data_IF_318543249358
#
_entry.id   IF_318543249358
#
_cell.length_a   1.000
_cell.length_b   1.000
_cell.length_c   1.000
_cell.angle_alpha   90.00
_cell.angle_beta   90.00
_cell.angle_gamma   90.00
#
_symmetry.space_group_name_H-M   'P 1'
#
loop_
_entity.id
_entity.type
_entity.pdbx_description
1 polymer ?
#
# COMPACT_ATOMS: atom_id res chain seq x y z
N UNK A 1 -17.99 -15.42 2.66
CA UNK A 1 -16.05 -15.35 2.74
C UNK A 1 -15.63 -14.49 2.67
N UNK A 2 -15.26 -13.22 3.42
CA UNK A 2 -14.56 -12.00 3.03
C UNK A 2 -12.47 -12.75 3.30
N UNK A 3 -12.05 -12.75 2.36
CA UNK A 3 -10.85 -13.43 1.95
C UNK A 3 -10.31 -12.24 2.60
N UNK A 4 -9.54 -12.86 3.77
CA UNK A 4 -8.52 -11.92 4.97
C UNK A 4 -7.63 -11.51 3.91
N UNK A 5 -7.15 -10.21 3.69
CA UNK A 5 -6.64 -9.90 2.77
C UNK A 5 -5.08 -9.68 3.28
N UNK A 6 -3.81 -10.21 2.61
CA UNK A 6 -2.51 -9.75 2.87
C UNK A 6 -1.27 -8.71 2.87
N UNK A 7 -1.28 -7.75 3.44
CA UNK A 7 -1.15 -6.53 3.51
C UNK A 7 0.49 -6.30 4.07
N UNK A 8 1.60 -6.01 3.45
CA UNK A 8 3.17 -5.86 3.55
C UNK A 8 3.35 -4.26 3.62
N UNK A 9 4.04 -4.08 5.18
CA UNK A 9 4.40 -2.90 5.57
C UNK A 9 5.86 -2.77 5.24
N UNK A 10 6.21 -1.03 4.14
CA UNK A 10 7.47 -0.84 4.31
C UNK A 10 8.31 -1.06 5.43
N UNK A 11 9.35 -1.57 5.97
CA UNK A 11 10.32 -1.15 6.97
C UNK A 11 10.29 -0.28 7.71
N UNK A 12 9.92 0.56 8.45
CA UNK A 12 10.28 2.03 9.15
C UNK A 12 8.85 2.90 9.34
N UNK A 13 7.81 2.41 8.92
CA UNK A 13 6.36 2.17 9.03
C UNK A 13 6.26 2.10 10.52
N UNK A 14 5.25 3.30 10.96
CA UNK A 14 5.05 2.83 12.30
C UNK A 14 4.34 1.73 13.03
N UNK A 15 4.55 1.16 13.95
CA UNK A 15 4.49 0.02 14.34
C UNK A 15 2.78 0.02 14.64
N UNK A 16 2.38 0.99 14.96
CA UNK A 16 0.83 1.27 15.46
C UNK A 16 -0.28 0.69 14.28
N UNK A 17 0.88 1.09 12.73
CA UNK A 17 -0.55 1.05 11.97
C UNK A 17 -0.66 -0.90 11.72
N UNK A 18 0.31 -1.21 12.36
CA UNK A 18 0.22 -2.89 12.24
C UNK A 18 -1.31 -2.96 13.05
N UNK A 19 -2.02 -2.43 13.97
CA UNK A 19 -2.89 -2.86 14.84
C UNK A 19 -4.21 -2.24 14.51
N UNK A 20 -3.70 -1.02 13.72
CA UNK A 20 -4.94 -0.02 13.09
C UNK A 20 -5.11 -0.91 11.52
N UNK A 21 -4.57 -1.82 11.17
CA UNK A 21 -4.72 -2.37 10.08
C UNK A 21 -4.65 -3.57 10.08
N UNK A 22 -4.60 -4.07 10.97
CA UNK A 22 -5.29 -5.59 11.35
C UNK A 22 -6.31 -5.93 11.13
N UNK A 23 -7.33 -5.09 11.42
CA UNK A 23 -8.86 -5.37 11.04
C UNK A 23 -9.32 -5.51 9.81
N UNK A 24 -8.03 -5.38 8.81
CA UNK A 24 -8.19 -5.24 7.43
C UNK A 24 -8.34 -6.23 6.50
N UNK A 25 -7.50 -7.22 7.34
CA UNK A 25 -6.34 -8.55 6.63
C UNK A 25 -5.34 -8.56 7.64
N UNK A 26 -4.69 -10.07 7.10
CA UNK A 26 -3.03 -10.12 8.09
C UNK A 26 -2.55 -8.93 7.66
N UNK A 27 -1.22 -8.30 8.47
CA UNK A 27 -0.33 -7.44 8.32
C UNK A 27 0.93 -8.23 8.74
N UNK A 28 1.94 -7.47 8.13
CA UNK A 28 3.07 -7.83 7.95
C UNK A 28 4.22 -6.92 7.70
N UNK A 29 4.86 -6.67 8.52
CA UNK A 29 6.11 -6.28 8.53
C UNK A 29 6.88 -6.18 7.10
N UNK A 30 7.03 -5.95 5.75
CA UNK A 30 8.04 -6.67 4.87
C UNK A 30 9.43 -6.76 5.43
N UNK A 31 10.19 -7.87 5.57
CA UNK A 31 11.90 -7.65 5.56
C UNK A 31 12.54 -7.34 4.50
N UNK A 32 13.69 -8.56 4.37
CA UNK A 32 14.02 -8.37 2.70
C UNK A 32 12.84 -8.85 1.45
N UNK A 33 11.93 -9.17 1.67
CA UNK A 33 10.83 -9.77 0.66
C UNK A 33 9.63 -9.30 0.76
N UNK A 34 8.94 -9.30 -0.21
CA UNK A 34 6.73 -9.49 0.19
C UNK A 34 6.27 -10.93 -0.01
N UNK A 35 5.88 -11.05 0.83
CA UNK A 35 5.34 -12.32 0.60
C UNK A 35 4.22 -12.86 -0.60
N UNK A 36 4.76 -13.89 -0.97
CA UNK A 36 3.52 -14.31 -2.17
C UNK A 36 2.43 -14.25 -1.49
N UNK A 37 1.27 -13.97 -2.19
CA UNK A 37 -0.31 -13.62 -1.92
C UNK A 37 -0.51 -12.35 -1.45
N UNK A 38 0.64 -11.53 -1.19
CA UNK A 38 0.42 -10.23 -0.78
C UNK A 38 -0.40 -9.40 -1.60
N UNK A 39 -1.56 -8.45 -1.43
CA UNK A 39 -2.43 -7.98 -2.03
C UNK A 39 -2.05 -6.60 -2.24
N UNK A 40 -1.81 -6.33 -0.97
CA UNK A 40 -1.29 -4.63 -0.74
C UNK A 40 0.15 -4.74 -0.20
N UNK A 41 0.86 -3.43 -0.74
CA UNK A 41 2.17 -3.20 -0.35
C UNK A 41 1.73 -1.78 0.11
N UNK A 42 2.04 -1.22 1.61
CA UNK A 42 2.08 -0.27 2.11
C UNK A 42 3.14 0.60 2.57
N UNK A 43 3.90 1.93 2.66
CA UNK A 43 5.03 2.64 2.10
C UNK A 43 4.95 3.93 2.85
N UNK A 44 5.92 4.71 2.83
CA UNK A 44 6.16 5.68 3.35
C UNK A 44 6.32 6.91 1.61
N UNK A 45 5.57 8.00 1.80
CA UNK A 45 6.11 9.00 0.50
C UNK A 45 7.41 8.95 0.75
N UNK A 46 8.50 8.77 1.30
CA UNK A 46 9.94 8.74 1.61
C UNK A 46 10.26 7.54 0.67
N UNK A 47 9.65 6.61 0.97
CA UNK A 47 10.19 5.35 -0.12
C UNK A 47 9.98 5.26 -1.46
N UNK A 48 11.22 4.77 -1.79
CA UNK A 48 11.79 4.99 -3.38
C UNK A 48 10.44 3.58 -3.60
N UNK A 49 9.87 3.90 -4.89
CA UNK A 49 8.84 2.70 -5.25
C UNK A 49 9.26 2.65 -6.96
N UNK A 50 10.48 2.80 -7.15
CA UNK A 50 10.81 2.42 -8.38
C UNK A 50 10.79 1.05 -9.37
N UNK A 51 10.58 1.27 -10.62
CA UNK A 51 10.43 0.05 -11.44
C UNK A 51 11.12 -1.02 -11.02
N UNK A 52 12.08 -1.15 -10.52
CA UNK A 52 12.91 -2.48 -10.28
C UNK A 52 12.31 -2.54 -8.59
N UNK A 53 12.18 -2.21 -8.38
CA UNK A 53 11.12 -2.75 -6.65
C UNK A 53 9.48 -2.77 -7.13
N UNK A 54 9.28 -2.39 -8.33
CA UNK A 54 8.02 -2.51 -8.76
C UNK A 54 7.86 -4.18 -9.37
N UNK A 55 8.98 -4.41 -10.29
CA UNK A 55 8.69 -5.77 -10.71
C UNK A 55 9.21 -6.96 -10.07
N UNK A 56 9.90 -6.20 -8.59
CA UNK A 56 10.14 -7.56 -7.60
C UNK A 56 9.09 -7.86 -6.77
N UNK A 57 7.95 -6.81 -6.93
CA UNK A 57 6.70 -7.26 -5.75
C UNK A 57 5.97 -8.24 -6.80
N UNK A 58 5.48 -9.10 -5.67
CA UNK A 58 5.08 -10.28 -5.97
C UNK A 58 3.45 -10.35 -6.67
N UNK A 59 3.41 -10.96 -7.84
CA UNK A 59 2.59 -10.65 -8.97
C UNK A 59 1.05 -10.88 -8.29
N UNK A 60 0.65 -11.44 -7.04
CA UNK A 60 -0.63 -10.93 -6.26
C UNK A 60 -0.57 -9.41 -5.74
N UNK A 61 0.35 -8.64 -6.02
CA UNK A 61 0.14 -7.40 -6.02
C UNK A 61 -0.18 -6.61 -6.42
N UNK A 62 -1.88 -5.73 -5.97
CA UNK A 62 -2.43 -5.10 -6.45
C UNK A 62 -2.96 -3.87 -6.26
N UNK A 63 -2.52 -3.34 -5.17
CA UNK A 63 -2.22 -1.92 -4.73
C UNK A 63 -0.66 -1.72 -3.77
N UNK A 64 -0.42 -0.48 -4.14
CA UNK A 64 0.71 0.48 -3.66
C UNK A 64 -0.26 1.63 -2.71
N UNK A 65 -0.46 1.70 -1.51
CA UNK A 65 -0.61 2.61 -0.59
C UNK A 65 0.29 3.68 0.39
N UNK A 66 0.20 4.81 -0.06
CA UNK A 66 1.53 5.48 0.21
C UNK A 66 0.87 6.38 1.34
N UNK A 67 1.61 6.13 2.41
CA UNK A 67 1.35 6.68 3.39
C UNK A 67 2.44 8.26 3.12
N UNK A 68 1.50 9.32 2.85
CA UNK A 68 2.05 10.98 2.54
C UNK A 68 1.27 11.26 1.17
N UNK A 69 1.42 12.69 1.11
CA UNK A 69 1.00 13.63 -0.17
C UNK A 69 2.13 13.30 -0.94
N UNK A 70 3.25 13.15 -1.08
CA UNK A 70 3.87 13.25 -2.34
C UNK A 70 4.20 11.53 -2.87
N UNK A 71 3.98 11.70 -3.94
CA UNK A 71 4.57 10.71 -5.06
C UNK A 71 5.78 10.48 -5.88
N UNK A 72 6.39 11.80 -5.47
CA UNK A 72 7.46 12.06 -7.02
C UNK A 72 8.45 10.93 -6.66
N UNK A 73 8.24 9.75 -5.96
CA UNK A 73 9.54 8.57 -5.71
C UNK A 73 8.56 7.18 -5.86
N UNK A 74 7.56 7.25 -6.41
CA UNK A 74 6.89 6.18 -7.46
C UNK A 74 6.80 6.11 -8.93
N UNK A 75 7.37 5.30 -9.60
CA UNK A 75 7.06 5.54 -11.12
C UNK A 75 5.92 4.79 -11.41
N UNK A 76 5.27 5.56 -11.53
CA UNK A 76 3.57 5.53 -11.94
C UNK A 76 3.49 4.53 -13.42
N UNK A 77 4.40 4.84 -14.17
CA UNK A 77 4.22 4.19 -15.13
C UNK A 77 4.68 2.40 -15.03
N UNK A 78 5.18 2.32 -14.49
CA UNK A 78 5.75 1.14 -13.96
C UNK A 78 4.98 0.27 -13.49
N UNK A 79 4.07 1.18 -12.26
CA UNK A 79 2.90 0.70 -11.78
C UNK A 79 1.78 0.38 -12.16
N UNK A 80 1.63 1.23 -13.13
CA UNK A 80 0.44 1.07 -14.36
C UNK A 80 1.03 0.10 -15.74
N UNK A 81 2.19 -0.02 -15.98
CA UNK A 81 2.32 -1.40 -17.19
C UNK A 81 1.95 -2.54 -16.52
N UNK A 82 2.09 -2.79 -15.10
CA UNK A 82 1.92 -4.02 -14.07
C UNK A 82 0.54 -4.43 -14.11
N UNK A 83 -0.42 -3.46 -14.23
CA UNK A 83 -1.53 -3.47 -13.14
C UNK A 83 -2.44 -2.89 -12.21
N UNK A 84 -0.90 -2.78 -11.48
CA UNK A 84 -1.07 -2.16 -10.45
C UNK A 84 -1.70 -0.82 -9.90
N UNK A 85 -2.39 -0.77 -8.93
CA UNK A 85 -3.26 0.42 -8.65
C UNK A 85 -2.57 1.14 -7.66
N UNK A 86 -2.20 2.60 -7.55
CA UNK A 86 -1.34 3.65 -6.78
C UNK A 86 -2.45 4.44 -6.09
N UNK A 87 -2.35 4.75 -4.69
CA UNK A 87 -2.97 5.54 -3.92
C UNK A 87 -2.09 6.63 -2.74
N UNK A 88 -2.47 7.37 -2.39
CA UNK A 88 -1.69 8.22 -1.41
C UNK A 88 -2.08 8.93 -0.10
N UNK A 89 -1.96 9.46 0.54
CA UNK A 89 -2.80 9.69 1.77
C UNK A 89 -2.77 11.98 1.74
N UNK A 90 -3.73 12.83 1.31
CA UNK A 90 -3.53 14.02 0.74
C UNK A 90 -2.92 15.04 2.22
N UNK A 91 -2.45 16.00 2.00
CA UNK A 91 -1.54 16.74 2.82
C UNK A 91 -2.91 17.18 4.09
N UNK A 92 -3.75 17.41 3.73
CA UNK A 92 -5.06 17.41 4.24
C UNK A 92 -5.99 16.77 5.07
N UNK A 93 -4.96 15.63 5.31
CA UNK A 93 -6.21 14.41 6.31
C UNK A 93 -5.38 14.73 7.56
N UNK A 94 -6.52 14.70 8.05
CA UNK A 94 -6.39 14.70 9.52
C UNK A 94 -5.55 14.16 10.57
N UNK A 95 -5.38 12.50 9.59
CA UNK A 95 -4.32 11.47 10.31
C UNK A 95 -3.63 10.63 8.88
N UNK A 96 -2.65 10.78 8.98
CA UNK A 96 -1.93 9.84 7.94
C UNK A 96 -2.04 8.41 8.34
N UNK A 97 -2.48 7.71 9.11
CA UNK A 97 -2.63 6.44 9.17
C UNK A 97 -4.40 5.79 8.93
N UNK A 98 -5.54 7.03 9.28
CA UNK A 98 -6.76 7.04 8.97
C UNK A 98 -6.88 7.16 7.65
N UNK A 99 -6.07 7.50 6.82
CA UNK A 99 -6.43 7.73 5.72
C UNK A 99 -5.56 6.50 4.70
N UNK A 100 -4.71 6.17 5.26
CA UNK A 100 -3.98 5.20 4.78
C UNK A 100 -4.92 3.75 4.71
N UNK A 101 -5.39 3.40 6.33
CA UNK A 101 -6.63 2.48 6.41
C UNK A 101 -7.91 2.76 5.17
N UNK A 102 -8.53 4.22 5.11
CA UNK A 102 -9.36 4.31 4.50
C UNK A 102 -9.32 3.62 3.28
N UNK A 103 -8.06 3.90 2.24
CA UNK A 103 -7.21 3.61 0.90
C UNK A 103 -7.66 2.53 0.67
N UNK A 104 -6.83 1.57 1.52
CA UNK A 104 -6.94 0.38 1.85
C UNK A 104 -8.19 -0.45 1.97
N UNK A 105 -9.10 0.04 2.34
CA UNK A 105 -10.79 -0.40 2.84
C UNK A 105 -11.38 -0.20 1.62
N UNK A 106 -11.46 0.96 1.06
CA UNK A 106 -11.90 1.58 0.15
C UNK A 106 -11.36 0.17 -1.46
N UNK A 107 -10.11 0.03 -1.14
CA UNK A 107 -9.69 -0.63 -2.28
C UNK A 107 -10.12 -2.21 -2.14
N UNK A 108 -10.46 -2.50 -0.89
CA UNK A 108 -10.30 -4.01 -0.46
C UNK A 108 -12.06 -4.42 -1.12
N UNK A 109 -13.14 -3.27 -0.55
CA UNK A 109 -14.58 -3.12 -0.96
C UNK A 109 -14.82 -3.29 -2.32
N UNK A 110 -14.63 -2.29 -2.69
CA UNK A 110 -14.55 -1.75 -4.28
C UNK A 110 -13.50 -1.57 -5.54
N UNK A 111 -12.47 -2.49 -4.75
CA UNK A 111 -11.13 -2.30 -6.39
C UNK A 111 -10.81 -1.20 -6.53
N UNK A 112 -11.21 -0.19 -5.65
CA UNK A 112 -10.83 1.50 -6.33
C UNK A 112 -10.02 2.37 -4.84
N UNK A 113 -8.59 2.42 -4.97
CA UNK A 113 -8.42 3.63 -3.56
C UNK A 113 -9.34 4.95 -3.51
N UNK A 114 -9.44 5.24 -2.59
CA UNK A 114 -10.39 6.84 -2.49
C UNK A 114 -9.46 8.11 -3.33
N UNK A 115 -8.25 7.86 -2.48
CA UNK A 115 -6.88 9.09 -3.24
C UNK A 115 -6.24 8.19 -4.22
N UNK A 116 -6.47 7.93 -5.37
CA UNK A 116 -5.67 7.82 -6.81
C UNK A 116 -4.73 8.70 -7.37
N UNK A 117 -3.85 8.24 -7.92
CA UNK A 117 -2.82 8.50 -8.85
C UNK A 117 -3.28 8.39 -10.71
#
# INVERSE_FOLDING_TARGET
MITQADIALNPGMPPELVGQLQSLGRVAVAERRIAPGTRIYACMAETAVDARLIDRLPPSVELIAIAGADTGRVDLEAARARGIKVSHTPAAAASMALSLKANIAAFLDRGLPLNRI
#
